data_IF_323604020299
#
_entry.id   IF_323604020299
#
_cell.length_a   1.000
_cell.length_b   1.000
_cell.length_c   1.000
_cell.angle_alpha   90.00
_cell.angle_beta   90.00
_cell.angle_gamma   90.00
#
_symmetry.space_group_name_H-M   'P 1'
#
loop_
_entity.id
_entity.type
_entity.pdbx_description
1 polymer ?
#
# COMPACT_ATOMS: atom_id res chain seq x y z
N UNK A 1 -7.55 -14.32 3.91
CA UNK A 1 -6.46 -13.94 4.11
C UNK A 1 -5.58 -13.24 3.13
N UNK A 2 -5.28 -11.43 2.91
CA UNK A 2 -5.11 -10.31 2.41
C UNK A 2 -3.92 -10.71 1.96
N UNK A 3 -3.51 -11.41 0.33
CA UNK A 3 -2.33 -11.59 -0.15
C UNK A 3 -1.66 -10.67 0.08
N UNK A 4 -1.88 -8.78 0.17
CA UNK A 4 -0.85 -8.07 -0.24
C UNK A 4 0.04 -7.58 0.93
N UNK A 5 0.51 -8.70 1.61
CA UNK A 5 1.89 -8.37 2.96
C UNK A 5 3.10 -9.21 2.03
N UNK A 6 2.43 -10.31 1.01
CA UNK A 6 3.33 -11.54 0.40
C UNK A 6 4.68 -10.83 -0.03
N UNK A 7 4.52 -10.11 -0.75
CA UNK A 7 5.37 -8.95 -1.60
C UNK A 7 6.45 -8.73 -0.65
N UNK A 8 6.33 -8.25 0.92
CA UNK A 8 6.86 -7.06 1.43
C UNK A 8 7.70 -8.23 2.43
N UNK A 9 6.89 -9.61 2.94
CA UNK A 9 7.62 -10.72 3.52
C UNK A 9 9.18 -11.44 2.15
N UNK A 10 8.62 -11.31 1.31
CA UNK A 10 9.58 -12.21 0.60
C UNK A 10 10.86 -10.63 0.00
N UNK A 11 10.69 -9.70 -0.20
CA UNK A 11 11.32 -8.47 -0.54
C UNK A 11 12.34 -8.39 1.11
N UNK A 12 11.98 -8.80 2.31
CA UNK A 12 12.66 -8.69 3.52
C UNK A 12 13.67 -9.67 3.36
N UNK A 13 13.13 -10.80 2.96
CA UNK A 13 14.19 -11.71 3.40
C UNK A 13 15.20 -11.90 2.45
N UNK A 14 14.95 -11.28 1.02
CA UNK A 14 15.81 -11.27 0.00
C UNK A 14 16.68 -10.09 0.07
N UNK A 15 16.35 -8.77 0.78
CA UNK A 15 17.23 -7.67 1.08
C UNK A 15 18.19 -8.04 2.31
N UNK A 16 17.70 -8.74 3.27
CA UNK A 16 18.37 -9.29 4.58
C UNK A 16 19.40 -10.23 4.28
N UNK A 17 19.36 -11.27 2.77
CA UNK A 17 20.43 -12.14 2.18
C UNK A 17 21.34 -11.64 1.75
N UNK A 18 21.11 -10.32 0.41
CA UNK A 18 21.80 -9.60 -0.37
C UNK A 18 22.60 -8.78 0.80
N UNK A 19 22.30 -8.63 1.78
CA UNK A 19 23.24 -7.62 2.99
C UNK A 19 24.41 -8.46 3.96
N UNK A 20 24.06 -9.97 3.87
CA UNK A 20 24.63 -10.49 4.68
C UNK A 20 25.91 -11.40 4.65
N UNK A 21 26.35 -11.16 2.79
CA UNK A 21 27.17 -12.13 2.54
C UNK A 21 28.41 -10.59 2.73
N UNK A 22 29.44 -10.87 2.71
CA UNK A 22 31.09 -10.70 2.98
C UNK A 22 31.21 -9.62 1.44
N UNK A 23 30.81 -9.90 0.44
CA UNK A 23 31.01 -9.48 -0.98
C UNK A 23 29.43 -8.92 -1.19
N UNK A 24 28.56 -8.05 -0.53
CA UNK A 24 27.85 -7.72 -0.84
C UNK A 24 27.24 -7.15 -2.32
N UNK A 25 25.81 -7.63 -2.53
CA UNK A 25 25.47 -8.13 -3.99
C UNK A 25 24.77 -6.96 -3.96
N UNK A 26 25.05 -5.76 -4.19
CA UNK A 26 24.77 -4.60 -3.99
C UNK A 26 23.46 -4.54 -5.29
N UNK A 27 23.42 -5.33 -6.65
CA UNK A 27 22.91 -5.44 -7.61
C UNK A 27 21.27 -5.71 -6.85
N UNK A 28 21.63 -6.98 -6.25
CA UNK A 28 20.82 -8.14 -5.38
C UNK A 28 20.35 -7.25 -4.15
N UNK A 29 21.19 -6.08 -3.45
CA UNK A 29 20.51 -5.42 -2.43
C UNK A 29 19.49 -4.39 -2.84
N UNK A 30 19.95 -3.72 -3.94
CA UNK A 30 18.89 -2.62 -4.48
C UNK A 30 17.55 -3.53 -5.35
N UNK A 31 18.02 -4.58 -5.51
CA UNK A 31 16.69 -4.97 -6.14
C UNK A 31 15.73 -5.37 -5.23
N UNK A 32 16.30 -6.05 -4.18
CA UNK A 32 15.49 -5.82 -2.62
C UNK A 32 14.66 -4.76 -2.40
N UNK A 33 15.33 -3.91 -2.33
CA UNK A 33 15.00 -2.80 -2.11
C UNK A 33 13.53 -2.01 -2.61
N UNK A 34 14.23 -2.30 -3.81
CA UNK A 34 12.95 -2.07 -5.14
C UNK A 34 11.56 -2.63 -4.88
N UNK A 35 11.47 -4.50 -4.35
CA UNK A 35 10.45 -4.63 -4.79
C UNK A 35 9.83 -4.51 -3.42
N UNK A 36 10.67 -4.35 -2.30
CA UNK A 36 9.80 -3.89 -0.58
C UNK A 36 9.26 -2.40 -1.19
N UNK A 37 9.90 -1.58 -1.56
CA UNK A 37 9.46 -0.14 -1.95
C UNK A 37 7.65 -0.19 -3.01
N UNK A 38 7.63 -1.58 -4.02
CA UNK A 38 6.72 -1.50 -4.85
C UNK A 38 5.38 -2.40 -3.83
N UNK A 39 6.50 -3.34 -3.23
CA UNK A 39 5.67 -3.94 -2.39
C UNK A 39 4.58 -3.35 -0.98
N UNK A 40 5.06 -2.45 -0.67
CA UNK A 40 4.82 -1.29 0.45
C UNK A 40 3.02 -0.30 -0.86
N UNK A 41 4.01 0.26 -1.83
CA UNK A 41 3.12 0.82 -2.84
C UNK A 41 1.99 0.54 -2.88
N UNK A 42 1.71 -1.03 -3.57
CA UNK A 42 0.99 -2.07 -3.85
C UNK A 42 -0.03 -2.17 -2.99
N UNK A 43 0.42 -2.14 -1.22
CA UNK A 43 -0.48 -2.16 0.06
C UNK A 43 -0.98 -0.99 0.51
N UNK A 44 -0.37 0.36 0.07
CA UNK A 44 -0.91 1.50 0.20
C UNK A 44 -2.25 1.80 -1.14
N UNK A 45 -1.78 1.30 -2.12
CA UNK A 45 -3.01 1.52 -3.00
C UNK A 45 -3.69 0.80 -3.09
N UNK A 46 -4.35 -0.53 -2.48
CA UNK A 46 -5.32 -1.27 -1.93
C UNK A 46 -6.17 -0.97 -1.08
N UNK A 47 -5.28 -0.26 -0.02
CA UNK A 47 -6.13 0.70 1.05
C UNK A 47 -7.51 1.42 0.62
N UNK A 48 -8.84 0.83 0.12
CA UNK A 48 -9.49 2.18 0.10
C UNK A 48 -9.30 2.90 0.99
N UNK A 49 -9.07 4.23 -0.02
CA UNK A 49 -9.06 6.10 0.49
C UNK A 49 -10.99 5.90 0.70
N UNK A 50 -10.97 5.82 2.06
CA UNK A 50 -11.96 5.95 2.72
C UNK A 50 -13.01 7.34 2.32
N UNK A 51 -13.32 7.20 0.82
CA UNK A 51 -14.15 8.69 0.35
C UNK A 51 -15.18 7.72 0.96
N UNK A 52 -16.04 8.14 1.84
CA UNK A 52 -17.40 8.00 2.06
C UNK A 52 -18.11 9.59 2.14
N UNK A 53 -18.21 9.59 0.60
CA UNK A 53 -19.38 10.33 0.36
C UNK A 53 -20.42 10.33 0.50
N UNK A 54 -20.64 10.80 2.27
CA UNK A 54 -22.31 10.53 2.43
C UNK A 54 -21.74 12.43 2.67
N UNK A 55 -22.91 12.79 1.39
CA UNK A 55 -22.76 14.40 1.52
C UNK A 55 -24.11 14.33 0.78
N UNK A 56 -25.21 13.17 1.36
CA UNK A 56 -26.33 13.53 1.35
C UNK A 56 -26.33 15.08 1.76
N UNK A 57 -26.42 16.01 1.11
CA UNK A 57 -27.30 17.01 1.46
C UNK A 57 -29.16 16.99 1.25
N UNK A 58 -29.82 16.33 2.54
CA UNK A 58 -31.23 16.65 1.91
C UNK A 58 -31.62 17.77 2.04
N UNK A 59 -32.13 18.09 1.03
CA UNK A 59 -32.49 19.56 0.94
C UNK A 59 -34.11 19.07 1.93
N UNK A 60 -34.35 20.33 2.50
CA UNK A 60 -35.33 20.60 3.06
C UNK A 60 -36.03 20.73 2.57
N UNK A 61 -37.28 20.33 2.91
CA UNK A 61 -38.80 20.39 2.46
C UNK A 61 -38.95 21.76 2.44
N UNK A 62 -38.83 23.08 1.68
CA UNK A 62 -39.23 24.23 1.95
C UNK A 62 -41.48 24.57 1.80
N UNK A 63 -41.91 24.37 2.67
CA UNK A 63 -42.86 24.76 2.71
C UNK A 63 -43.17 25.55 2.32
N UNK A 64 -44.16 25.66 0.99
CA UNK A 64 -44.70 26.99 0.57
C UNK A 64 -46.06 26.71 1.43
N UNK A 65 -46.12 28.17 1.96
CA UNK A 65 -47.40 28.41 3.05
C UNK A 65 -48.28 29.47 1.89
N UNK A 66 -49.55 28.26 1.58
CA UNK A 66 -50.60 28.91 0.65
C UNK A 66 -51.90 28.77 1.52
#
# INVERSE_FOLDING_TARGET
>A
MNKNYLFILFGAIVAIYANANKDQNIVLLVLGIAILMFGIFNLQKTIPSKKNKSSFIKSEPVDEEE
#
